data_IF_209217239198
#
_entry.id   IF_209217239198
#
_cell.length_a   1.000
_cell.length_b   1.000
_cell.length_c   1.000
_cell.angle_alpha   90.00
_cell.angle_beta   90.00
_cell.angle_gamma   90.00
#
_symmetry.space_group_name_H-M   'P 1'
#
loop_
_entity.id
_entity.type
_entity.pdbx_description
1 polymer ?
#
# COMPACT_ATOMS: atom_id res chain seq x y z
N UNK A 1 -28.60 8.40 6.02
CA UNK A 1 -27.79 7.78 5.00
C UNK A 1 -26.17 7.02 5.24
N UNK A 2 -26.38 6.09 5.68
CA UNK A 2 -24.60 6.02 5.73
C UNK A 2 -24.02 5.40 4.36
N UNK A 3 -23.61 6.09 3.61
CA UNK A 3 -22.84 5.97 2.31
C UNK A 3 -21.97 4.22 2.72
N UNK A 4 -22.25 2.98 2.97
CA UNK A 4 -21.42 2.06 2.95
C UNK A 4 -19.94 2.28 1.83
N UNK A 5 -18.77 3.06 2.90
CA UNK A 5 -17.74 2.40 2.25
C UNK A 5 -17.71 1.74 1.34
N UNK A 6 -17.54 1.27 0.27
CA UNK A 6 -17.28 0.28 -1.29
C UNK A 6 -15.77 -0.29 -1.12
N UNK A 7 -14.92 -0.88 -0.43
CA UNK A 7 -14.05 -1.37 -0.52
C UNK A 7 -13.85 -2.66 -1.09
N UNK A 8 -13.10 -2.75 -2.82
CA UNK A 8 -13.10 -3.83 -3.33
C UNK A 8 -11.80 -4.45 -3.56
N UNK A 9 -11.58 -5.85 -3.77
CA UNK A 9 -9.86 -6.08 -4.51
C UNK A 9 -9.61 -5.81 -5.76
N UNK A 10 -8.69 -4.61 -5.91
CA UNK A 10 -8.26 -4.53 -7.15
C UNK A 10 -7.16 -4.94 -8.02
N UNK A 11 -5.98 -5.68 -7.02
CA UNK A 11 -4.54 -6.30 -7.29
C UNK A 11 -4.34 -7.21 -6.43
N UNK A 12 -3.76 -8.07 -6.98
CA UNK A 12 -2.69 -9.09 -6.35
C UNK A 12 -1.43 -8.42 -6.53
N UNK A 13 -0.83 -7.94 -5.45
CA UNK A 13 0.43 -7.15 -5.88
C UNK A 13 1.29 -7.88 -4.95
N UNK A 14 2.81 -8.23 -5.82
CA UNK A 14 3.95 -8.72 -5.03
C UNK A 14 4.47 -7.75 -4.47
N UNK A 15 4.90 -8.09 -2.91
CA UNK A 15 5.60 -7.56 -2.00
C UNK A 15 7.66 -7.32 -2.81
N UNK A 16 7.65 -6.18 -2.98
CA UNK A 16 9.33 -6.39 -3.42
C UNK A 16 10.51 -5.44 -2.61
N UNK A 17 10.99 -6.29 -2.22
CA UNK A 17 12.16 -5.33 -1.54
C UNK A 17 13.37 -4.72 -2.29
N UNK A 18 13.48 -3.45 -2.53
CA UNK A 18 14.38 -2.55 -3.81
C UNK A 18 14.77 -1.61 -2.64
N UNK A 19 16.18 -0.95 -2.87
CA UNK A 19 16.76 -0.23 -2.18
C UNK A 19 16.59 0.28 -0.43
N UNK A 20 16.58 -1.19 0.58
CA UNK A 20 16.40 -0.95 1.37
C UNK A 20 14.39 -1.17 1.82
N UNK A 21 13.85 -1.01 1.47
CA UNK A 21 12.70 -1.04 1.61
C UNK A 21 11.46 -1.96 0.77
N UNK A 22 10.37 -2.31 1.74
CA UNK A 22 9.66 -3.23 0.94
C UNK A 22 8.61 -2.20 0.24
N UNK A 23 8.27 -2.95 -0.66
CA UNK A 23 7.45 -1.80 -1.79
C UNK A 23 6.23 -2.66 -2.15
N UNK A 24 5.25 -1.89 -2.11
CA UNK A 24 4.00 -2.72 -2.88
C UNK A 24 3.77 -1.51 -3.95
N UNK A 25 3.23 -1.99 -4.96
CA UNK A 25 2.54 -1.73 -6.38
C UNK A 25 1.05 -1.15 -6.31
N UNK A 26 1.09 0.10 -6.33
CA UNK A 26 -1.23 0.52 -6.12
C UNK A 26 -1.04 0.95 -7.73
N UNK A 27 -1.06 0.84 -8.48
CA UNK A 27 -1.14 1.26 -9.74
C UNK A 27 -2.83 1.41 -9.78
N UNK A 28 -3.22 0.08 -9.77
CA UNK A 28 -4.79 0.30 -10.08
C UNK A 28 -5.86 0.46 -8.77
N UNK A 29 -5.13 0.45 -7.73
CA UNK A 29 -5.99 0.95 -6.69
C UNK A 29 -5.92 2.65 -6.73
N UNK A 30 -4.76 3.41 -7.08
CA UNK A 30 -4.62 4.94 -7.66
C UNK A 30 -5.44 5.05 -8.71
N UNK A 31 -5.66 3.98 -9.62
CA UNK A 31 -6.29 4.37 -10.29
C UNK A 31 -7.89 4.12 -10.93
N UNK A 32 -8.46 3.32 -9.30
CA UNK A 32 -9.49 3.10 -9.19
C UNK A 32 -10.27 4.38 -8.38
N UNK A 33 -9.35 5.09 -7.48
CA UNK A 33 -9.99 6.39 -6.68
C UNK A 33 -9.71 7.73 -7.55
N UNK A 34 -9.34 7.53 -8.56
CA UNK A 34 -9.15 8.84 -9.49
C UNK A 34 -7.87 9.67 -8.63
N UNK A 35 -6.70 8.90 -8.06
CA UNK A 35 -6.03 9.93 -7.48
C UNK A 35 -4.40 10.00 -8.58
N UNK A 36 -3.45 10.92 -8.04
CA UNK A 36 -2.46 11.12 -8.86
C UNK A 36 -1.36 11.18 -7.67
N UNK A 37 -0.03 10.69 -7.50
CA UNK A 37 0.63 11.08 -6.44
C UNK A 37 0.12 11.26 -5.38
N UNK A 38 1.18 11.77 -4.23
CA UNK A 38 0.70 12.55 -3.05
C UNK A 38 1.08 11.12 -1.92
N UNK A 39 0.53 11.06 -0.80
CA UNK A 39 1.13 10.38 0.13
C UNK A 39 0.15 8.99 0.61
N UNK A 40 0.53 8.10 1.60
CA UNK A 40 -0.93 7.20 2.43
C UNK A 40 -0.29 7.22 3.72
N UNK A 41 -1.51 7.13 4.61
CA UNK A 41 -1.18 7.26 5.59
C UNK A 41 -1.68 6.03 6.35
N UNK A 42 -0.66 5.12 6.80
CA UNK A 42 -0.79 4.01 7.15
C UNK A 42 -1.38 3.33 8.39
N UNK A 43 -1.98 2.81 8.87
CA UNK A 43 -2.69 2.55 9.75
C UNK A 43 -2.61 1.22 10.19
N UNK A 44 -1.09 1.02 11.53
CA UNK A 44 -0.61 0.00 11.44
C UNK A 44 -1.36 -0.51 12.95
N UNK A 45 -2.17 0.30 13.38
CA UNK A 45 -2.82 -0.45 14.59
C UNK A 45 -3.86 -0.85 14.35
N UNK A 46 -4.63 -1.03 13.10
CA UNK A 46 -5.86 -1.40 12.51
C UNK A 46 -5.77 -2.89 12.10
N UNK A 47 -4.39 -3.20 11.88
CA UNK A 47 -3.71 -4.25 11.55
C UNK A 47 -3.96 -5.56 12.96
N UNK A 48 -4.11 -4.86 13.88
CA UNK A 48 -4.45 -5.99 15.44
C UNK A 48 -5.69 -6.09 15.51
N UNK A 49 -7.06 -4.63 14.69
CA UNK A 49 -8.10 -5.01 14.92
C UNK A 49 -8.82 -5.50 14.23
N UNK A 50 -8.15 -5.81 12.94
CA UNK A 50 -9.05 -5.83 11.79
C UNK A 50 -8.06 -6.81 11.03
N UNK A 51 -7.31 -7.16 10.85
CA UNK A 51 -6.21 -8.09 10.02
C UNK A 51 -5.59 -7.52 8.55
N UNK A 52 -5.77 -6.00 8.47
CA UNK A 52 -5.55 -5.21 7.32
C UNK A 52 -5.18 -3.89 7.53
N UNK A 53 -3.96 -3.86 6.67
CA UNK A 53 -3.64 -2.41 6.34
C UNK A 53 -3.95 -1.59 5.48
N UNK A 54 -5.03 -0.48 6.46
CA UNK A 54 -5.74 0.92 5.56
C UNK A 54 -4.24 1.87 5.45
N UNK A 55 -4.74 2.29 4.29
CA UNK A 55 -3.60 3.77 3.85
C UNK A 55 -5.11 4.57 3.58
N UNK A 56 -4.75 6.00 4.27
CA UNK A 56 -5.80 7.03 3.67
C UNK A 56 -4.70 7.79 2.58
N UNK A 57 -5.16 7.89 1.70
CA UNK A 57 -5.03 9.22 0.70
C UNK A 57 -4.56 10.50 1.28
N UNK A 58 -3.85 11.01 1.30
CA UNK A 58 -3.78 12.68 0.91
C UNK A 58 -2.83 13.23 0.15
N UNK A 59 -3.01 14.25 0.15
CA UNK A 59 -2.62 15.27 -1.22
C UNK A 59 -1.28 15.57 -0.77
N UNK A 60 -0.18 16.23 -1.47
CA UNK A 60 1.20 16.30 -1.87
C UNK A 60 1.07 17.99 -0.61
N UNK A 61 0.10 18.62 -0.85
CA UNK A 61 -0.27 20.30 -0.53
C UNK A 61 -0.61 19.88 0.96
N UNK A 62 -1.18 19.22 1.26
CA UNK A 62 -1.96 19.00 2.56
C UNK A 62 -1.01 18.94 3.66
N UNK A 63 -1.17 20.52 4.01
CA UNK A 63 -0.62 20.94 5.78
C UNK A 63 -0.76 20.13 6.95
N UNK A 64 -0.53 19.00 6.90
CA UNK A 64 -0.75 18.20 7.98
C UNK A 64 0.50 17.23 8.25
N UNK A 65 0.62 17.57 9.54
CA UNK A 65 1.85 17.17 9.86
C UNK A 65 2.08 15.78 9.83
N UNK A 66 3.30 15.72 8.83
CA UNK A 66 3.83 13.81 8.96
C UNK A 66 3.69 13.42 9.64
N UNK A 67 2.88 12.66 9.85
CA UNK A 67 3.10 11.26 10.65
C UNK A 67 4.05 10.63 10.33
N UNK A 68 4.68 9.71 11.21
CA UNK A 68 5.69 8.76 11.18
C UNK A 68 5.39 7.94 10.06
N UNK A 69 4.07 7.34 10.50
CA UNK A 69 3.30 6.46 9.54
C UNK A 69 2.97 6.41 8.04
N UNK A 70 3.39 8.04 7.57
CA UNK A 70 2.92 8.46 6.40
C UNK A 70 3.71 7.92 5.44
N UNK A 71 3.53 7.53 4.31
CA UNK A 71 4.58 7.05 3.14
C UNK A 71 4.22 7.79 1.93
N UNK A 72 5.15 8.52 1.41
CA UNK A 72 4.76 9.08 0.27
C UNK A 72 4.93 7.72 -1.07
N UNK A 73 4.17 8.60 -2.15
CA UNK A 73 3.77 7.28 -3.32
C UNK A 73 4.44 7.69 -4.23
N UNK A 74 5.51 6.83 -4.62
CA UNK A 74 6.25 6.74 -5.71
C UNK A 74 5.94 6.93 -6.87
N UNK A 75 6.04 7.88 -7.56
CA UNK A 75 5.58 7.79 -9.23
C UNK A 75 6.56 7.60 -10.31
N UNK A 76 6.58 6.67 -11.08
CA UNK A 76 7.26 6.50 -12.40
C UNK A 76 6.71 6.49 -13.70
N UNK A 77 7.09 7.64 -14.33
CA UNK A 77 6.06 7.92 -15.64
C UNK A 77 7.09 7.26 -16.46
N UNK A 78 6.06 7.01 -17.40
CA UNK A 78 6.87 5.89 -18.68
C UNK A 78 5.94 5.85 -19.84
N UNK A 79 5.61 5.48 -21.36
CA UNK A 79 5.23 5.90 -22.21
C UNK A 79 3.92 5.09 -22.51
N UNK A 80 3.48 4.14 -21.11
CA UNK A 80 2.16 3.51 -20.66
C UNK A 80 1.46 4.39 -19.80
N UNK A 81 2.03 5.52 -19.23
CA UNK A 81 1.61 6.33 -17.94
C UNK A 81 2.25 6.25 -16.86
N UNK A 82 1.51 6.44 -15.70
CA UNK A 82 2.27 6.58 -14.30
C UNK A 82 2.18 4.96 -13.91
N UNK A 83 2.76 5.23 -13.15
CA UNK A 83 2.82 3.85 -12.26
C UNK A 83 3.29 4.14 -10.70
N UNK A 84 2.59 3.71 -10.00
CA UNK A 84 2.63 4.22 -8.05
C UNK A 84 2.55 3.20 -7.67
N UNK A 85 3.79 3.44 -6.81
CA UNK A 85 4.73 2.44 -5.78
C UNK A 85 4.21 3.04 -4.16
N UNK A 86 4.42 2.54 -2.82
CA UNK A 86 4.33 2.60 -1.40
C UNK A 86 5.26 2.08 -0.91
N UNK A 87 5.92 2.57 -0.02
CA UNK A 87 6.64 1.97 1.07
C UNK A 87 6.07 1.07 2.03
N UNK A 88 5.98 -0.22 2.53
CA UNK A 88 5.40 -0.52 3.66
C UNK A 88 6.27 -0.59 4.86
N UNK A 89 5.62 -0.36 5.90
CA UNK A 89 6.73 -0.67 7.23
C UNK A 89 7.36 -1.99 7.45
N UNK A 90 8.64 -1.97 8.03
CA UNK A 90 9.21 -3.45 8.39
C UNK A 90 8.21 -4.25 9.33
N UNK A 91 7.66 -3.46 10.28
CA UNK A 91 7.09 -3.78 11.38
C UNK A 91 5.37 -4.14 10.92
N UNK A 92 4.95 -3.23 9.71
CA UNK A 92 3.45 -3.31 9.41
C UNK A 92 3.21 -4.91 8.66
N UNK A 93 4.20 -5.73 7.97
CA UNK A 93 4.61 -6.73 7.21
C UNK A 93 4.38 -7.64 9.04
N UNK A 94 5.00 -7.56 9.73
CA UNK A 94 5.49 -8.61 10.72
C UNK A 94 3.91 -8.36 11.66
N UNK A 95 3.07 -7.20 11.61
CA UNK A 95 2.15 -7.18 12.09
C UNK A 95 0.88 -8.22 11.23
N UNK A 96 1.12 -8.41 9.76
CA UNK A 96 0.40 -9.09 8.53
C UNK A 96 0.56 -10.14 9.20
N UNK A 97 1.36 -10.91 10.16
CA UNK A 97 1.92 -12.08 9.82
C UNK A 97 3.03 -12.62 8.98
N UNK A 98 3.57 -11.57 8.32
CA UNK A 98 4.42 -11.48 7.03
C UNK A 98 6.12 -11.76 7.74
N UNK A 99 6.70 -12.52 7.36
CA UNK A 99 8.12 -12.41 7.95
C UNK A 99 9.31 -11.69 7.03
N UNK A 100 9.51 -10.35 7.77
CA UNK A 100 10.59 -9.49 6.36
C UNK A 100 11.62 -9.95 5.81
N UNK A 101 12.24 -11.36 6.22
CA UNK A 101 13.36 -11.91 6.13
C UNK A 101 12.98 -12.56 5.17
N UNK A 102 11.87 -13.20 5.68
CA UNK A 102 11.35 -14.25 3.76
C UNK A 102 10.79 -13.46 3.35
N UNK A 103 10.36 -12.38 3.30
CA UNK A 103 9.37 -11.22 2.33
C UNK A 103 10.79 -10.81 1.61
N UNK A 104 11.77 -10.42 2.03
CA UNK A 104 13.01 -9.99 1.36
C UNK A 104 13.64 -11.00 0.53
N UNK A 105 13.67 -12.74 0.93
CA UNK A 105 14.89 -13.34 0.25
C UNK A 105 14.14 -14.15 -0.80
N UNK A 106 12.36 -13.84 -0.82
CA UNK A 106 11.57 -14.15 -2.17
C UNK A 106 11.23 -13.20 -2.96
N UNK A 107 11.97 -11.38 -2.46
CA UNK A 107 11.27 -10.40 -3.31
C UNK A 107 11.42 -10.53 -4.60
N UNK A 108 12.52 -11.29 -5.67
CA UNK A 108 12.89 -11.38 -6.67
C UNK A 108 12.96 -13.27 -7.03
N UNK A 109 11.99 -13.42 -6.46
CA UNK A 109 12.01 -15.21 -6.53
C UNK A 109 10.96 -15.37 -7.69
N UNK A 110 10.81 -16.66 -7.94
CA UNK A 110 9.47 -17.07 -8.70
C UNK A 110 8.14 -17.03 -8.04
N UNK A 111 8.37 -16.79 -7.09
CA UNK A 111 6.47 -17.03 -5.53
C UNK A 111 7.42 -15.86 -4.77
N UNK A 112 7.06 -14.58 -5.53
CA UNK A 112 7.13 -13.84 -4.55
C UNK A 112 6.16 -13.64 -3.46
N UNK A 113 6.55 -13.15 -2.52
CA UNK A 113 5.05 -12.85 -1.19
C UNK A 113 4.21 -11.74 -2.00
N UNK A 114 3.00 -11.53 -1.89
CA UNK A 114 2.02 -10.87 -2.17
C UNK A 114 1.06 -10.48 -0.81
N UNK A 115 0.55 -9.35 -1.63
CA UNK A 115 -0.97 -8.72 -0.66
C UNK A 115 -2.10 -8.59 -1.70
N UNK A 116 -3.17 -8.69 -1.46
CA UNK A 116 -4.39 -8.07 -1.93
C UNK A 116 -4.62 -6.93 -1.72
N UNK A 117 -4.66 -5.99 -2.56
CA UNK A 117 -4.86 -4.31 -2.59
C UNK A 117 -6.24 -4.23 -3.06
N UNK A 118 -6.81 -3.71 -2.19
CA UNK A 118 -8.22 -3.29 -2.54
C UNK A 118 -8.28 -1.70 -2.14
N UNK A 119 -9.32 -1.51 -2.25
CA UNK A 119 -9.26 0.41 -2.87
C UNK A 119 -10.84 0.36 -2.89
N UNK A 120 -11.44 1.77 -1.97
CA UNK A 120 -12.32 2.31 -1.40
C UNK A 120 -12.19 4.01 -2.39
N UNK A 121 -12.80 4.78 -2.03
CA UNK A 121 -12.76 6.18 -2.25
C UNK A 121 -12.16 7.20 -2.62
N UNK A 122 -11.36 6.94 -0.90
CA UNK A 122 -10.17 7.95 -0.81
C UNK A 122 -8.87 6.46 -0.06
N UNK A 123 -9.11 5.52 0.01
CA UNK A 123 -8.48 4.57 0.90
C UNK A 123 -7.81 2.98 -0.05
N UNK A 124 -6.97 2.64 0.12
CA UNK A 124 -6.62 1.82 -0.41
C UNK A 124 -5.84 0.71 1.08
N UNK A 125 -6.29 -0.43 0.58
CA UNK A 125 -5.96 -1.44 2.00
C UNK A 125 -5.45 -2.47 1.30
N UNK A 126 -4.24 -2.95 2.14
CA UNK A 126 -3.50 -4.06 2.18
C UNK A 126 -4.11 -5.38 3.16
N UNK A 127 -4.22 -6.56 2.70
CA UNK A 127 -4.33 -7.46 3.22
C UNK A 127 -3.63 -9.17 2.96
N UNK A 128 -3.25 -9.56 3.70
CA UNK A 128 -2.36 -10.77 3.33
C UNK A 128 -3.04 -12.08 2.94
N UNK A 129 -1.98 -13.13 2.53
CA UNK A 129 -2.83 -14.25 1.82
C UNK A 129 -3.00 -15.18 2.33
#
# INVERSE_FOLDING_TARGET
>A
MTEDIQIEPVDLAAIRYQGGAYTVAITKAMNRIDKSGGSLFLDIHAIEDMGVLPGMWTADDADEVVDKNTRKIHVKRNQSGESYRVNIPERALEDLGLDPEEVRERSDGKNPMKLTVLAGDDMIVFQPI
#
